data_IF_834238436630
#
_entry.id   IF_834238436630
#
_cell.length_a   1.000
_cell.length_b   1.000
_cell.length_c   1.000
_cell.angle_alpha   90.00
_cell.angle_beta   90.00
_cell.angle_gamma   90.00
#
_symmetry.space_group_name_H-M   'P 1'
#
loop_
_entity.id
_entity.type
_entity.pdbx_description
1 polymer ?
#
# COMPACT_ATOMS: atom_id res chain seq x y z
N UNK A 1 -4.43 -25.22 22.77
CA UNK A 1 -3.28 -24.41 23.27
C UNK A 1 -2.84 -24.34 21.66
N UNK A 2 -2.30 -22.81 21.77
CA UNK A 2 -2.21 -22.14 20.63
C UNK A 2 -0.57 -22.44 20.47
N UNK A 3 -0.98 -23.12 18.91
CA UNK A 3 0.85 -23.80 18.67
C UNK A 3 1.34 -21.89 17.95
N UNK A 4 2.54 -22.68 18.61
CA UNK A 4 3.64 -21.31 17.99
C UNK A 4 3.20 -21.24 16.62
N UNK A 5 2.92 -19.64 15.89
CA UNK A 5 2.85 -19.69 14.19
C UNK A 5 4.10 -19.72 13.81
N UNK A 6 4.89 -21.07 13.29
CA UNK A 6 6.45 -21.20 12.75
C UNK A 6 6.36 -19.99 11.62
N UNK A 7 7.37 -19.42 11.26
CA UNK A 7 7.43 -18.66 9.85
C UNK A 7 8.10 -19.50 8.95
N UNK A 8 7.90 -19.67 8.02
CA UNK A 8 8.64 -20.43 7.02
C UNK A 8 9.46 -20.15 5.58
N UNK A 9 8.95 -18.67 5.37
CA UNK A 9 9.77 -18.16 4.39
C UNK A 9 10.02 -16.73 4.97
N UNK A 10 10.96 -16.14 5.15
CA UNK A 10 11.60 -14.85 5.44
C UNK A 10 12.28 -14.34 4.13
N UNK A 11 11.54 -13.62 3.31
CA UNK A 11 12.56 -12.89 2.04
C UNK A 11 13.07 -11.27 2.72
N UNK A 12 14.71 -11.17 2.79
CA UNK A 12 15.10 -10.01 2.84
C UNK A 12 15.86 -9.52 1.65
N UNK A 13 15.66 -8.00 1.64
CA UNK A 13 16.29 -7.60 0.24
C UNK A 13 17.02 -6.08 1.01
N UNK A 14 18.32 -5.92 0.63
CA UNK A 14 18.71 -4.41 1.08
C UNK A 14 18.68 -3.38 -0.02
N UNK A 15 17.83 -2.41 0.98
CA UNK A 15 17.70 -1.35 -0.61
C UNK A 15 19.00 -0.68 -0.22
N UNK A 16 19.63 -0.02 -0.66
CA UNK A 16 20.98 1.02 -0.79
C UNK A 16 20.24 2.44 -1.19
N UNK A 17 19.98 3.16 -0.16
CA UNK A 17 19.93 4.71 -0.79
C UNK A 17 21.27 5.25 -1.84
N UNK A 18 20.48 5.67 -2.95
CA UNK A 18 21.65 6.34 -4.08
C UNK A 18 22.23 7.39 -3.41
N UNK A 19 21.80 8.38 -2.39
CA UNK A 19 22.63 9.23 -1.39
C UNK A 19 22.62 8.94 -0.28
N UNK A 20 23.49 9.22 0.94
CA UNK A 20 23.43 9.52 2.34
C UNK A 20 22.69 10.26 2.51
N UNK A 21 21.80 9.27 3.95
CA UNK A 21 20.92 10.89 4.71
C UNK A 21 21.65 11.43 5.48
N UNK A 22 21.48 12.33 6.00
CA UNK A 22 22.01 13.31 7.02
C UNK A 22 21.84 12.37 8.60
N UNK A 23 20.30 12.01 8.28
CA UNK A 23 20.29 11.32 9.94
C UNK A 23 19.13 10.25 9.64
N UNK A 24 18.88 9.28 10.13
CA UNK A 24 18.27 8.13 10.09
C UNK A 24 16.69 8.59 9.26
N UNK A 25 16.55 8.30 7.90
CA UNK A 25 15.40 8.42 7.33
C UNK A 25 13.97 7.88 7.91
N UNK A 26 12.88 8.88 7.56
CA UNK A 26 11.40 7.68 7.86
C UNK A 26 11.09 7.02 6.12
N UNK A 27 10.89 5.79 6.23
CA UNK A 27 10.67 4.71 5.10
C UNK A 27 9.09 4.81 5.59
N UNK A 28 7.81 5.14 5.37
CA UNK A 28 6.82 4.56 4.33
C UNK A 28 7.10 3.88 3.68
N UNK A 29 6.29 2.40 3.56
CA UNK A 29 6.71 1.35 2.57
C UNK A 29 5.08 0.54 2.47
N UNK A 30 5.01 -0.14 1.03
CA UNK A 30 3.68 -0.57 0.89
C UNK A 30 3.74 -1.72 0.21
N UNK A 31 3.04 -3.03 -0.03
CA UNK A 31 3.07 -3.89 -0.81
C UNK A 31 2.59 -3.04 -2.01
N UNK A 32 3.41 -3.62 -3.16
CA UNK A 32 3.40 -3.12 -4.87
C UNK A 32 2.89 -4.44 -5.30
N UNK A 33 4.07 -5.78 -5.13
CA UNK A 33 3.59 -7.38 -5.70
C UNK A 33 3.38 -8.59 -4.79
N UNK A 34 2.71 -9.19 -5.10
CA UNK A 34 2.14 -10.09 -4.01
C UNK A 34 2.27 -11.67 -5.30
N UNK A 35 3.07 -12.87 -4.93
CA UNK A 35 2.53 -13.85 -5.39
C UNK A 35 2.38 -14.87 -3.93
N UNK A 36 1.64 -15.31 -3.72
CA UNK A 36 0.99 -16.12 -2.91
C UNK A 36 0.18 -17.22 -3.15
N UNK A 37 0.65 -19.11 -2.03
CA UNK A 37 -0.56 -19.98 -2.55
C UNK A 37 -1.37 -19.27 -2.08
N UNK A 38 -2.87 -20.29 -2.32
CA UNK A 38 -4.23 -20.11 -1.41
C UNK A 38 -4.36 -20.48 -0.76
N UNK A 39 -3.13 -21.18 -0.02
CA UNK A 39 -3.57 -21.81 1.33
C UNK A 39 -3.94 -20.91 2.45
N UNK A 40 -3.05 -19.91 2.83
CA UNK A 40 -3.46 -18.33 3.26
C UNK A 40 -2.96 -17.17 2.73
N UNK A 41 -3.74 -16.57 3.01
CA UNK A 41 -3.20 -15.09 2.80
C UNK A 41 -2.81 -14.29 3.86
N UNK A 42 -1.95 -14.67 4.11
CA UNK A 42 -1.16 -13.80 5.27
C UNK A 42 0.27 -13.70 5.35
N UNK A 43 0.72 -12.06 5.04
CA UNK A 43 1.73 -11.59 4.73
C UNK A 43 2.04 -9.67 4.90
N UNK A 44 3.28 -9.86 5.76
CA UNK A 44 3.67 -8.07 6.19
C UNK A 44 4.89 -8.24 5.34
N UNK A 45 5.12 -6.73 4.99
CA UNK A 45 6.28 -6.40 4.77
C UNK A 45 6.55 -5.59 6.27
N UNK A 46 7.99 -5.37 6.59
CA UNK A 46 8.57 -4.70 7.90
C UNK A 46 9.59 -3.90 7.25
N UNK A 47 10.28 -3.25 7.47
CA UNK A 47 11.71 -2.59 7.92
C UNK A 47 12.32 -2.47 9.03
N UNK A 48 13.05 -3.48 9.58
CA UNK A 48 13.46 -3.26 11.51
C UNK A 48 14.82 -3.19 11.44
N UNK A 49 15.26 -2.76 10.51
CA UNK A 49 16.57 -2.23 10.45
C UNK A 49 16.68 -1.29 9.38
N UNK A 50 17.68 0.01 9.35
CA UNK A 50 18.06 0.92 8.56
C UNK A 50 19.05 1.70 9.13
N UNK A 51 19.65 2.14 8.10
CA UNK A 51 20.69 3.06 8.45
C UNK A 51 20.78 4.48 7.50
N UNK A 52 21.73 5.55 7.49
CA UNK A 52 21.66 6.36 6.68
C UNK A 52 22.11 5.99 5.53
N UNK A 53 22.63 4.77 4.93
CA UNK A 53 22.85 4.66 3.66
C UNK A 53 22.18 3.26 3.11
N UNK A 54 21.81 2.45 4.02
CA UNK A 54 20.47 1.61 3.62
C UNK A 54 19.45 1.01 4.42
N UNK A 55 18.45 0.34 3.87
CA UNK A 55 17.25 -0.21 4.96
C UNK A 55 17.12 -1.82 4.43
N UNK A 56 16.97 -2.87 5.57
CA UNK A 56 16.80 -4.28 5.46
C UNK A 56 14.92 -4.50 4.86
N UNK A 57 14.20 -4.71 4.28
CA UNK A 57 13.27 -5.12 3.92
C UNK A 57 13.13 -5.99 3.92
N UNK A 58 11.64 -6.74 4.53
CA UNK A 58 11.72 -8.37 5.10
C UNK A 58 9.96 -8.03 4.63
N UNK A 59 9.81 -9.15 3.84
CA UNK A 59 8.53 -10.18 3.78
C UNK A 59 8.57 -10.86 4.58
N UNK A 60 7.24 -11.18 5.67
CA UNK A 60 6.90 -12.13 6.19
C UNK A 60 5.97 -12.92 5.75
N UNK A 61 5.59 -14.32 5.61
CA UNK A 61 4.62 -15.16 5.59
C UNK A 61 4.93 -16.24 6.35
N UNK A 62 3.77 -16.79 6.92
CA UNK A 62 3.00 -17.58 7.91
C UNK A 62 2.32 -18.94 7.61
N UNK A 63 3.23 -19.96 8.17
CA UNK A 63 2.15 -21.25 7.93
C UNK A 63 1.13 -21.40 7.97
N UNK A 64 0.22 -21.81 7.35
CA UNK A 64 0.41 -22.82 6.03
C UNK A 64 1.19 -22.22 4.53
N UNK A 65 1.14 -20.75 4.51
CA UNK A 65 1.35 -19.77 3.35
C UNK A 65 2.42 -19.58 3.02
N UNK A 66 2.38 -20.20 1.45
CA UNK A 66 3.88 -19.65 0.93
C UNK A 66 3.77 -18.47 0.30
N UNK A 67 5.33 -17.92 0.41
CA UNK A 67 5.20 -16.32 -0.51
C UNK A 67 6.06 -17.15 -1.47
N UNK A 68 5.73 -16.88 -3.29
CA UNK A 68 6.42 -17.07 -3.86
C UNK A 68 7.40 -15.99 -4.88
N UNK A 69 6.39 -14.85 -4.19
CA UNK A 69 7.11 -13.25 -4.54
C UNK A 69 6.48 -12.63 -4.13
N UNK A 70 7.64 -11.02 -3.35
CA UNK A 70 6.85 -9.70 -3.04
C UNK A 70 7.83 -8.93 -3.81
N UNK A 71 7.51 -7.45 -3.49
CA UNK A 71 7.65 -6.09 -3.69
C UNK A 71 7.09 -5.45 -3.08
N UNK A 72 7.87 -4.69 -2.22
CA UNK A 72 7.43 -3.49 -1.48
C UNK A 72 7.83 -2.50 -2.06
N UNK A 73 7.39 -1.28 -2.25
CA UNK A 73 7.64 0.22 -2.37
C UNK A 73 8.40 0.80 -0.81
N UNK A 74 9.27 1.38 -1.06
CA UNK A 74 10.08 2.30 -0.10
C UNK A 74 9.90 3.88 -0.15
N UNK A 75 8.59 4.53 0.12
CA UNK A 75 9.24 6.17 -0.03
C UNK A 75 10.41 7.02 1.28
N UNK A 76 11.79 6.75 0.37
CA UNK A 76 12.24 7.42 1.70
C UNK A 76 12.34 8.79 1.82
N UNK A 77 12.08 9.10 3.07
CA UNK A 77 11.92 10.90 3.55
C UNK A 77 13.00 11.17 4.17
N UNK A 78 13.87 11.71 3.69
CA UNK A 78 14.65 12.65 4.66
C UNK A 78 14.25 13.46 6.03
N UNK A 79 15.11 13.39 7.25
CA UNK A 79 14.56 13.11 8.38
C UNK A 79 14.17 14.77 8.78
N UNK A 80 14.67 15.73 7.72
CA UNK A 80 14.31 17.42 8.07
C UNK A 80 13.08 17.50 7.00
N UNK A 81 12.80 16.46 6.13
CA UNK A 81 11.66 16.82 5.28
C UNK A 81 10.28 17.10 6.31
N UNK A 82 10.27 18.22 7.18
CA UNK A 82 9.34 18.46 8.13
C UNK A 82 7.83 18.22 7.26
N UNK A 83 7.46 18.47 6.26
CA UNK A 83 6.43 18.79 5.39
C UNK A 83 5.67 17.40 5.93
N UNK A 84 6.46 16.27 5.78
CA UNK A 84 5.66 14.90 5.83
C UNK A 84 5.41 14.57 7.14
N UNK A 85 3.98 13.93 7.38
CA UNK A 85 3.95 13.27 8.81
C UNK A 85 3.37 12.04 7.70
N UNK A 86 3.47 10.82 8.64
CA UNK A 86 3.60 9.65 8.77
C UNK A 86 3.15 8.45 9.26
N UNK A 87 2.96 7.29 9.64
CA UNK A 87 2.50 6.22 10.84
C UNK A 87 1.74 5.21 10.05
N UNK A 88 1.70 4.31 10.96
CA UNK A 88 0.85 2.90 10.60
C UNK A 88 -0.33 2.89 11.70
N UNK A 89 -1.10 2.00 11.29
CA UNK A 89 -2.11 1.28 11.90
C UNK A 89 -2.50 0.31 11.47
N UNK A 90 -2.92 -0.61 12.81
CA UNK A 90 -3.02 -1.99 12.71
C UNK A 90 -4.55 -2.74 13.00
N UNK A 91 -5.20 -3.27 12.50
CA UNK A 91 -6.68 -3.42 12.63
C UNK A 91 -6.69 -4.66 12.92
N UNK A 92 -6.17 -5.46 13.92
CA UNK A 92 -6.68 -6.97 14.53
C UNK A 92 -7.66 -7.58 15.04
N UNK A 93 -8.18 -7.78 14.05
CA UNK A 93 -9.50 -9.02 14.36
C UNK A 93 -9.53 -9.86 14.83
N UNK A 94 -8.30 -10.38 14.97
CA UNK A 94 -8.46 -11.62 15.89
C UNK A 94 -7.93 -11.56 17.23
N UNK A 95 -7.28 -10.47 17.70
CA UNK A 95 -7.44 -10.04 18.78
C UNK A 95 -8.31 -9.20 19.38
N UNK A 96 -8.62 -8.35 18.76
CA UNK A 96 -10.07 -8.10 18.99
C UNK A 96 -11.71 -7.86 17.79
N UNK A 97 -12.12 -8.95 18.26
CA UNK A 97 -13.36 -9.02 17.26
C UNK A 97 -14.03 -7.77 17.16
N UNK A 98 -14.17 -7.12 17.67
CA UNK A 98 -14.92 -5.90 17.99
C UNK A 98 -14.45 -4.28 16.94
N UNK A 99 -12.86 -4.52 16.72
CA UNK A 99 -11.70 -3.42 16.33
C UNK A 99 -12.83 -2.99 15.16
N UNK A 100 -12.67 -1.56 15.23
CA UNK A 100 -13.48 -0.99 14.52
C UNK A 100 -13.27 -1.10 13.16
N UNK A 101 -13.64 -1.05 12.22
CA UNK A 101 -13.04 -0.95 9.85
C UNK A 101 -12.87 0.80 10.70
N UNK A 102 -13.28 1.79 11.06
CA UNK A 102 -12.62 3.50 11.05
C UNK A 102 -11.68 3.46 12.16
N UNK A 103 -10.68 4.62 12.54
CA UNK A 103 -10.62 5.12 13.55
C UNK A 103 -10.14 6.70 12.76
N UNK A 104 -10.27 7.30 13.98
CA UNK A 104 -9.45 8.48 13.75
C UNK A 104 -8.30 8.64 13.84
N UNK A 105 -7.26 9.44 13.29
CA UNK A 105 -5.51 9.29 13.15
C UNK A 105 -5.30 10.88 12.88
N UNK A 106 -4.93 11.06 14.85
CA UNK A 106 -4.48 12.79 14.87
C UNK A 106 -2.97 12.89 14.36
N UNK A 107 -3.02 13.96 13.68
CA UNK A 107 -1.64 14.44 13.21
C UNK A 107 -0.44 14.99 14.99
N UNK A 108 0.36 14.53 15.05
CA UNK A 108 1.61 14.77 15.70
C UNK A 108 1.30 16.32 16.06
N UNK A 109 0.96 17.14 14.51
CA UNK A 109 1.15 18.44 14.85
C UNK A 109 0.37 18.79 13.39
N UNK A 110 -0.67 19.88 13.64
CA UNK A 110 -1.54 20.05 12.64
C UNK A 110 -1.12 21.33 11.36
N UNK A 111 -1.56 20.54 10.38
CA UNK A 111 -1.32 21.24 8.92
C UNK A 111 -2.15 22.85 9.08
N UNK A 112 -1.33 23.70 7.72
CA UNK A 112 -2.12 25.45 7.85
C UNK A 112 -3.55 25.31 7.51
N UNK A 113 -3.42 24.38 6.45
CA UNK A 113 -4.90 23.64 5.74
C UNK A 113 -5.07 21.80 5.81
N UNK A 114 -6.06 21.83 5.50
CA UNK A 114 -6.43 19.83 5.59
C UNK A 114 -4.79 19.43 4.41
N UNK A 115 -4.61 18.55 4.73
CA UNK A 115 -3.19 17.83 3.95
C UNK A 115 -3.85 17.15 2.77
N UNK A 116 -2.67 16.73 1.46
CA UNK A 116 -3.24 15.57 1.07
C UNK A 116 -2.85 14.17 2.12
N UNK A 117 -3.90 13.34 2.19
CA UNK A 117 -3.71 11.90 2.84
C UNK A 117 -3.35 11.15 1.86
N UNK A 118 -2.44 9.81 1.95
CA UNK A 118 -2.96 8.62 1.22
C UNK A 118 -2.73 7.25 1.69
N UNK A 119 -2.93 6.33 1.85
CA UNK A 119 -3.08 5.57 2.62
C UNK A 119 -3.00 4.27 1.72
N UNK A 120 -2.40 3.16 2.15
CA UNK A 120 -1.71 1.63 1.56
C UNK A 120 -1.37 0.86 2.50
N UNK A 121 -1.68 -0.89 2.07
CA UNK A 121 -1.08 -1.64 2.79
C UNK A 121 0.00 -2.19 3.11
N UNK A 122 0.49 -2.97 4.29
CA UNK A 122 1.74 -3.35 4.61
C UNK A 122 1.63 -4.49 5.35
N UNK A 123 0.41 -4.78 5.56
CA UNK A 123 0.11 -6.32 6.13
C UNK A 123 -0.93 -6.76 5.82
N UNK A 124 -2.04 -7.73 5.23
CA UNK A 124 -2.67 -8.22 4.95
C UNK A 124 -2.92 -10.20 5.77
N UNK A 125 -4.14 -10.26 6.04
CA UNK A 125 -4.05 -11.34 6.72
C UNK A 125 -5.87 -12.16 6.91
N UNK A 126 -5.90 -12.77 5.91
CA UNK A 126 -7.53 -13.30 5.43
C UNK A 126 -7.17 -14.64 5.73
N UNK A 127 -8.48 -15.30 5.90
CA UNK A 127 -8.76 -16.33 5.52
C UNK A 127 -8.69 -17.17 4.50
N UNK A 128 -8.57 -18.24 4.20
CA UNK A 128 -8.60 -18.94 3.33
C UNK A 128 -9.80 -19.23 2.06
N UNK A 129 -11.03 -19.98 3.11
CA UNK A 129 -12.23 -20.58 2.88
C UNK A 129 -12.96 -19.40 1.97
N UNK A 130 -12.55 -18.01 1.94
CA UNK A 130 -13.39 -17.07 1.71
C UNK A 130 -12.96 -15.50 0.69
N UNK A 131 -13.29 -15.69 -0.26
CA UNK A 131 -12.72 -14.33 -1.18
C UNK A 131 -11.93 -13.41 -0.22
N UNK A 132 -10.75 -12.81 -0.71
CA UNK A 132 -9.49 -12.13 -0.21
C UNK A 132 -10.14 -10.16 -0.49
N UNK A 133 -10.81 -9.72 0.00
CA UNK A 133 -11.80 -8.44 0.02
C UNK A 133 -11.18 -7.68 1.12
N UNK A 134 -10.39 -6.37 0.88
CA UNK A 134 -9.95 -5.43 1.89
C UNK A 134 -10.08 -4.14 0.58
N UNK A 135 -10.25 -2.82 1.74
CA UNK A 135 -10.07 -1.76 0.92
C UNK A 135 -9.51 -0.97 2.11
N UNK A 136 -8.55 0.11 1.65
CA UNK A 136 -8.14 1.13 2.90
C UNK A 136 -8.30 2.69 2.18
N UNK A 137 -9.28 3.58 2.73
CA UNK A 137 -9.44 4.93 2.63
C UNK A 137 -8.94 5.68 3.39
N UNK A 138 -8.67 7.01 3.49
CA UNK A 138 -8.61 8.76 4.38
C UNK A 138 -9.75 8.84 4.08
N UNK A 139 -10.42 9.32 4.75
CA UNK A 139 -12.04 10.22 4.91
C UNK A 139 -11.85 11.39 5.88
N UNK A 140 -12.87 12.08 5.84
CA UNK A 140 -12.50 13.43 7.05
C UNK A 140 -11.19 13.98 7.54
N UNK A 141 -10.55 14.34 6.06
CA UNK A 141 -9.30 14.80 6.00
C UNK A 141 -9.63 16.50 6.83
N UNK A 142 -9.33 16.94 8.11
CA UNK A 142 -8.85 18.29 8.26
C UNK A 142 -7.46 18.28 8.73
N UNK A 143 -6.90 19.37 8.90
CA UNK A 143 -6.03 20.53 9.59
C UNK A 143 -5.47 19.29 10.67
N UNK A 144 -5.99 18.94 11.66
CA UNK A 144 -5.61 17.96 12.79
C UNK A 144 -5.92 16.77 12.32
N UNK A 145 -6.16 15.83 11.56
CA UNK A 145 -5.93 14.54 11.59
C UNK A 145 -7.23 14.02 10.37
N UNK A 146 -7.47 12.95 10.48
CA UNK A 146 -8.03 11.69 9.48
C UNK A 146 -8.96 10.87 9.82
N UNK A 147 -10.01 10.81 9.16
CA UNK A 147 -10.52 9.37 9.13
C UNK A 147 -9.72 8.24 8.29
N UNK A 148 -9.28 6.83 9.21
CA UNK A 148 -8.51 5.83 8.47
C UNK A 148 -9.61 4.81 8.43
N UNK A 149 -9.64 4.09 6.85
CA UNK A 149 -10.93 3.07 7.19
C UNK A 149 -9.83 1.57 6.31
N UNK A 150 -10.15 1.01 7.32
CA UNK A 150 -10.00 -0.53 6.95
C UNK A 150 -11.19 -1.46 6.88
N UNK A 151 -12.10 -1.70 5.61
CA UNK A 151 -12.93 -2.14 5.03
C UNK A 151 -12.97 -3.16 4.85
N UNK A 152 -14.23 -4.66 4.91
CA UNK A 152 -14.37 -5.72 4.57
C UNK A 152 -15.43 -5.77 4.29
N UNK A 153 -15.48 -6.62 3.20
CA UNK A 153 -17.51 -7.10 3.04
C UNK A 153 -17.60 -8.47 2.42
N UNK A 154 -18.85 -8.70 2.21
CA UNK A 154 -19.40 -9.88 2.32
C UNK A 154 -19.02 -10.83 2.90
N UNK A 155 -19.01 -11.66 2.49
CA UNK A 155 -18.60 -13.46 3.42
C UNK A 155 -16.91 -13.49 3.51
N UNK A 156 -15.92 -12.24 3.51
CA UNK A 156 -14.69 -12.36 3.86
C UNK A 156 -14.21 -12.04 5.67
N UNK A 157 -13.54 -12.98 5.85
CA UNK A 157 -13.05 -13.25 7.09
C UNK A 157 -11.71 -12.84 6.85
N UNK A 158 -11.69 -11.85 7.84
CA UNK A 158 -10.40 -10.46 7.45
C UNK A 158 -9.48 -10.83 9.32
N UNK A 159 -8.03 -11.42 9.46
CA UNK A 159 -7.49 -11.86 10.44
C UNK A 159 -7.20 -10.25 11.42
N UNK A 160 -6.78 -9.95 10.04
CA UNK A 160 -5.75 -8.77 10.42
C UNK A 160 -5.38 -7.61 9.30
N UNK A 161 -4.93 -6.69 9.16
CA UNK A 161 -4.78 -5.43 8.25
C UNK A 161 -3.80 -4.04 8.97
N UNK A 162 -2.49 -3.90 8.21
CA UNK A 162 -1.83 -2.81 8.65
C UNK A 162 -1.78 -1.70 7.75
N UNK A 163 -1.94 -0.67 7.68
CA UNK A 163 -1.94 0.19 6.95
C UNK A 163 -1.13 1.05 7.10
N UNK A 164 -0.13 1.85 6.59
CA UNK A 164 0.51 3.31 6.52
C UNK A 164 0.01 3.99 5.60
N UNK A 165 0.35 5.39 5.60
CA UNK A 165 -0.12 6.40 5.84
C UNK A 165 0.87 7.62 5.97
N UNK A 166 0.97 8.17 4.72
CA UNK A 166 1.68 9.83 4.59
C UNK A 166 0.81 10.90 4.13
N UNK A 167 0.59 11.95 5.08
CA UNK A 167 0.58 13.06 5.14
C UNK A 167 1.42 14.36 4.57
N UNK A 168 0.94 15.33 3.66
CA UNK A 168 2.04 16.48 3.43
C UNK A 168 0.90 17.60 2.84
N UNK A 169 1.49 19.07 3.28
CA UNK A 169 0.74 20.20 2.53
C UNK A 169 0.06 19.85 1.01
N UNK A 170 -0.98 20.53 0.90
CA UNK A 170 -1.69 20.33 -0.10
C UNK A 170 -1.26 20.74 -1.98
N UNK A 171 -0.70 21.97 -1.29
CA UNK A 171 0.17 22.95 -2.18
C UNK A 171 1.88 22.70 -2.06
N UNK A 172 1.89 21.61 -1.72
CA UNK A 172 3.67 20.78 -2.38
C UNK A 172 4.06 21.06 -3.33
N UNK A 173 4.44 21.55 -3.86
CA UNK A 173 5.04 21.40 -5.10
C UNK A 173 5.44 20.35 -5.51
N UNK A 174 5.46 19.70 -6.54
CA UNK A 174 6.12 18.95 -7.54
C UNK A 174 6.48 17.32 -6.69
N UNK A 175 5.00 17.01 -6.21
CA UNK A 175 4.56 16.09 -5.86
C UNK A 175 3.28 15.72 -6.47
N UNK A 176 2.56 14.63 -6.36
CA UNK A 176 1.44 14.18 -7.00
C UNK A 176 0.95 13.41 -6.47
N UNK A 177 0.07 12.63 -5.57
CA UNK A 177 -0.93 11.40 -5.42
C UNK A 177 -1.86 11.52 -5.67
N UNK A 178 -2.39 9.88 -5.96
CA UNK A 178 -3.72 9.56 -6.05
C UNK A 178 -4.35 8.21 -5.62
N UNK A 179 -5.34 7.68 -5.58
CA UNK A 179 -5.68 6.00 -5.46
C UNK A 179 -6.36 5.78 -7.06
N UNK A 180 -6.05 5.03 -7.77
CA UNK A 180 -6.55 4.27 -8.33
C UNK A 180 -7.13 3.04 -8.52
N UNK A 181 -8.35 3.11 -9.19
CA UNK A 181 -9.01 1.83 -8.99
C UNK A 181 -8.93 0.77 -10.75
N UNK A 182 -8.91 -0.30 -10.46
CA UNK A 182 -9.58 -1.32 -12.04
C UNK A 182 -10.83 -0.94 -12.00
N UNK A 183 -11.73 -0.44 -10.87
CA UNK A 183 -13.58 -0.26 -11.47
C UNK A 183 -13.69 0.64 -12.00
N UNK A 184 -12.70 2.01 -12.40
CA UNK A 184 -12.41 3.00 -12.86
C UNK A 184 -13.00 2.58 -14.41
N UNK A 185 -12.17 1.24 -14.82
CA UNK A 185 -11.94 1.21 -16.22
C UNK A 185 -12.65 0.07 -16.37
N UNK A 186 -13.47 -0.50 -16.01
CA UNK A 186 -14.79 -1.74 -16.03
C UNK A 186 -15.01 -2.04 -14.75
N UNK A 187 -16.69 -2.60 -14.87
CA UNK A 187 -17.34 -3.24 -13.33
C UNK A 187 -16.46 -4.30 -12.62
N UNK A 188 -16.74 -4.88 -11.85
CA UNK A 188 -16.00 -5.44 -10.77
C UNK A 188 -16.11 -7.17 -11.61
N UNK A 189 -17.68 -7.55 -12.18
CA UNK A 189 -18.01 -8.58 -13.18
C UNK A 189 -17.43 -9.25 -14.34
N UNK A 190 -16.66 -8.64 -14.56
CA UNK A 190 -15.81 -8.58 -16.16
C UNK A 190 -14.67 -8.64 -15.64
N UNK A 191 -14.05 -9.86 -15.37
CA UNK A 191 -12.58 -9.50 -14.85
C UNK A 191 -11.85 -10.03 -15.76
N UNK A 192 -10.80 -9.76 -15.76
CA UNK A 192 -9.71 -9.80 -16.74
C UNK A 192 -8.02 -9.29 -15.72
N UNK A 193 -7.47 -10.45 -16.74
CA UNK A 193 -5.88 -9.84 -15.60
C UNK A 193 -4.89 -8.55 -15.58
N UNK A 194 -5.20 -8.02 -16.65
CA UNK A 194 -4.55 -6.77 -17.66
C UNK A 194 -5.17 -5.69 -17.33
N UNK A 195 -4.89 -4.67 -16.40
CA UNK A 195 -5.54 -3.19 -16.18
C UNK A 195 -4.43 -2.09 -16.40
N UNK A 196 -4.79 -1.19 -17.14
CA UNK A 196 -4.18 0.45 -17.43
C UNK A 196 -5.01 1.07 -17.46
N UNK A 197 -4.35 2.10 -17.38
CA UNK A 197 -5.21 3.88 -17.07
C UNK A 197 -4.03 5.02 -17.13
N UNK A 198 -4.73 5.61 -17.83
CA UNK A 198 -3.80 7.01 -17.78
C UNK A 198 -3.91 8.56 -16.37
N UNK A 199 -3.09 8.72 -16.55
CA UNK A 199 -3.29 10.06 -15.45
C UNK A 199 -2.72 10.80 -16.31
N UNK A 200 -3.07 12.27 -16.23
CA UNK A 200 -2.55 13.62 -16.84
C UNK A 200 -2.18 14.72 -15.75
N UNK A 201 -0.99 14.63 -15.71
CA UNK A 201 -0.85 16.17 -14.36
C UNK A 201 -0.94 17.18 -14.86
N UNK A 202 -1.49 17.54 -16.71
CA UNK A 202 -1.85 18.76 -16.54
C UNK A 202 -3.09 18.87 -16.04
N UNK A 203 -4.14 18.37 -15.65
CA UNK A 203 -4.98 18.06 -15.28
C UNK A 203 -5.22 18.54 -13.44
N UNK A 204 -3.94 18.57 -12.92
CA UNK A 204 -3.60 18.77 -11.74
C UNK A 204 -3.14 20.41 -11.53
N UNK A 205 -2.62 21.24 -10.46
CA UNK A 205 -2.23 22.21 -10.71
C UNK A 205 -0.49 21.84 -10.10
N UNK A 206 -0.18 20.95 -10.45
CA UNK A 206 1.73 19.82 -10.61
C UNK A 206 1.95 19.69 -11.25
N UNK A 207 3.31 20.53 -11.49
CA UNK A 207 4.18 20.40 -12.95
C UNK A 207 5.68 19.50 -12.44
N UNK A 208 6.31 19.00 -13.33
CA UNK A 208 6.93 18.33 -13.04
C UNK A 208 8.43 18.64 -14.14
N UNK A 209 9.59 19.26 -13.61
CA UNK A 209 10.50 19.71 -14.81
C UNK A 209 11.31 18.70 -15.14
N UNK A 210 11.20 17.49 -14.69
CA UNK A 210 11.86 16.41 -15.16
C UNK A 210 11.54 14.80 -14.90
N UNK A 211 11.29 13.77 -15.13
CA UNK A 211 10.68 12.57 -15.59
C UNK A 211 10.69 12.41 -13.72
N UNK A 212 9.52 11.92 -13.41
CA UNK A 212 9.60 11.81 -11.71
C UNK A 212 9.29 10.32 -11.23
N UNK A 213 9.95 10.25 -10.03
CA UNK A 213 9.99 8.92 -9.31
C UNK A 213 8.54 8.86 -9.32
N UNK A 214 7.99 7.21 -9.36
CA UNK A 214 6.85 7.16 -8.48
C UNK A 214 7.00 5.82 -7.44
N UNK A 215 6.13 6.53 -6.37
CA UNK A 215 5.91 5.36 -5.46
C UNK A 215 4.73 4.33 -5.64
N UNK A 216 4.12 3.09 -5.46
CA UNK A 216 3.28 2.99 -5.88
C UNK A 216 2.98 1.59 -4.52
N UNK A 217 1.87 1.62 -3.93
CA UNK A 217 1.32 0.71 -3.45
C UNK A 217 -0.15 0.31 -3.20
N UNK A 218 -0.34 -1.09 -2.70
CA UNK A 218 -1.88 -1.51 -2.90
C UNK A 218 -2.62 -1.29 -2.25
N UNK A 219 -4.13 -0.30 -2.53
CA UNK A 219 -4.71 -0.20 -1.17
C UNK A 219 -6.27 -0.87 -1.28
N UNK A 220 -6.69 -1.74 -1.99
CA UNK A 220 -7.81 -2.55 -2.47
C UNK A 220 -7.37 -3.66 -3.04
N UNK A 221 -8.40 -4.69 -2.31
CA UNK A 221 -8.32 -5.97 -2.65
C UNK A 221 -9.46 -6.57 -3.22
N UNK A 222 -9.76 -7.41 -3.90
CA UNK A 222 -10.96 -8.46 -4.05
C UNK A 222 -10.59 -9.17 -5.10
N UNK A 223 -10.50 -10.20 -4.53
CA UNK A 223 -9.63 -11.51 -5.57
C UNK A 223 -10.54 -13.02 -4.47
N UNK A 224 -10.82 -13.86 -5.84
CA UNK A 224 -11.28 -14.63 -5.24
C UNK A 224 -10.46 -16.07 -4.78
N UNK A 225 -10.55 -16.90 -3.77
CA UNK A 225 -9.77 -17.55 -2.65
C UNK A 225 -9.30 -19.09 -3.56
N UNK A 226 -10.02 -19.42 -4.64
CA UNK A 226 -9.53 -20.84 -5.15
C UNK A 226 -8.12 -20.77 -5.84
N UNK A 227 -7.87 -19.59 -6.08
CA UNK A 227 -6.27 -19.96 -6.98
C UNK A 227 -5.36 -18.90 -5.88
N UNK A 228 -4.33 -18.60 -6.20
CA UNK A 228 -3.05 -18.12 -5.30
C UNK A 228 -3.74 -16.70 -5.30
N UNK A 229 -3.13 -15.80 -4.57
CA UNK A 229 -3.32 -14.70 -4.67
C UNK A 229 -1.73 -13.72 -5.29
N UNK A 230 -2.04 -13.29 -6.32
CA UNK A 230 -0.94 -12.68 -7.65
C UNK A 230 -1.86 -11.72 -7.91
N UNK A 231 -0.66 -10.37 -7.92
CA UNK A 231 -1.42 -8.94 -8.30
C UNK A 231 0.26 -8.29 -8.30
N UNK A 232 0.06 -7.50 -9.01
CA UNK A 232 1.31 -6.40 -9.20
C UNK A 232 1.05 -5.06 -9.60
N UNK A 233 0.88 -4.10 -9.03
CA UNK A 233 0.36 -2.06 -9.00
C UNK A 233 1.99 -2.10 -9.92
N UNK A 234 1.74 -1.33 -10.81
CA UNK A 234 2.76 -0.19 -10.80
C UNK A 234 2.70 0.49 -11.76
N UNK A 235 3.63 1.91 -12.44
CA UNK A 235 3.62 2.84 -13.44
C UNK A 235 4.58 2.12 -14.28
N UNK A 236 4.00 2.24 -15.66
CA UNK A 236 4.69 2.72 -16.59
C UNK A 236 3.96 2.98 -17.74
N UNK A 237 4.39 4.31 -18.90
CA UNK A 237 5.20 5.15 -18.95
C UNK A 237 5.30 5.98 -18.19
N UNK A 238 5.83 6.65 -17.20
CA UNK A 238 5.55 7.86 -16.37
C UNK A 238 6.60 9.10 -16.79
N UNK A 239 6.21 10.21 -17.44
CA UNK A 239 6.98 11.56 -18.11
C UNK A 239 6.49 12.50 -17.11
N UNK A 240 7.19 13.84 -17.48
CA UNK A 240 6.67 15.25 -16.70
C UNK A 240 5.21 15.56 -16.70
N UNK A 241 4.69 14.85 -17.89
CA UNK A 241 2.96 15.58 -18.10
C UNK A 241 2.22 14.30 -17.81
N UNK A 242 2.23 13.10 -17.27
CA UNK A 242 1.43 11.76 -17.53
C UNK A 242 1.97 10.99 -16.80
N UNK A 243 0.97 9.81 -16.53
CA UNK A 243 1.73 8.27 -15.76
C UNK A 243 0.52 7.45 -16.22
N UNK A 244 1.22 6.04 -16.68
CA UNK A 244 -0.27 5.54 -16.87
C UNK A 244 0.24 4.07 -15.67
N UNK A 245 -0.86 4.03 -14.95
CA UNK A 245 -0.79 3.02 -14.26
C UNK A 245 -1.23 1.59 -14.44
N UNK A 246 -0.51 0.50 -13.85
CA UNK A 246 -1.07 -1.04 -14.05
C UNK A 246 -1.32 -1.39 -13.03
N UNK A 247 -2.34 -2.45 -12.98
CA UNK A 247 -2.95 -3.41 -11.90
C UNK A 247 -3.09 -4.72 -12.68
N UNK A 248 -2.28 -5.44 -12.31
CA UNK A 248 -1.88 -6.80 -13.04
C UNK A 248 -2.30 -7.83 -12.18
N UNK A 249 -2.94 -8.97 -12.57
CA UNK A 249 -2.78 -10.12 -12.11
C UNK A 249 -2.70 -11.35 -13.42
N UNK A 250 -2.17 -12.79 -13.09
CA UNK A 250 -1.57 -13.44 -13.74
C UNK A 250 -2.42 -15.06 -13.22
N UNK A 251 -2.18 -16.13 -14.23
CA UNK A 251 -2.52 -17.49 -14.22
C UNK A 251 -4.10 -17.50 -14.14
N UNK A 252 -4.56 -18.27 -13.08
CA UNK A 252 -5.77 -18.78 -13.00
C UNK A 252 -6.12 -17.73 -11.71
N UNK A 253 -5.26 -16.69 -11.60
CA UNK A 253 -5.78 -15.68 -10.41
C UNK A 253 -7.84 -15.54 -11.20
N UNK A 254 -8.23 -15.34 -9.85
CA UNK A 254 -9.70 -14.42 -10.67
C UNK A 254 -9.89 -12.86 -9.61
N UNK A 255 -9.48 -11.91 -10.39
CA UNK A 255 -9.12 -10.62 -9.82
C UNK A 255 -10.35 -9.59 -10.05
N UNK A 256 -11.26 -9.46 -9.05
CA UNK A 256 -12.70 -8.92 -9.23
C UNK A 256 -12.34 -7.32 -9.27
N UNK A 257 -11.24 -6.88 -8.28
CA UNK A 257 -11.26 -5.61 -8.05
C UNK A 257 -9.85 -5.18 -7.41
N UNK A 258 -9.35 -4.60 -7.71
CA UNK A 258 -8.22 -4.09 -7.26
C UNK A 258 -7.88 -2.48 -6.86
N UNK A 259 -6.55 -1.88 -6.67
CA UNK A 259 -6.50 -0.65 -6.51
C UNK A 259 -5.30 -0.31 -5.74
N UNK A 260 -4.86 1.21 -6.16
CA UNK A 260 -3.05 1.17 -5.21
C UNK A 260 -2.79 2.95 -5.66
N UNK A 261 -2.72 3.34 -4.15
CA UNK A 261 -1.91 4.75 -4.14
C UNK A 261 -0.47 4.73 -5.16
N UNK A 262 -0.84 5.66 -5.30
CA UNK A 262 0.42 6.21 -6.86
C UNK A 262 0.91 7.44 -5.86
N UNK A 263 2.33 7.63 -5.48
CA UNK A 263 2.65 8.83 -5.45
C UNK A 263 4.22 9.50 -6.28
N UNK A 264 3.66 10.43 -7.51
CA UNK A 264 4.61 10.73 -8.01
C UNK A 264 5.42 11.94 -7.60
N UNK A 265 6.87 12.24 -7.75
CA UNK A 265 7.53 13.34 -6.92
C UNK A 265 9.09 12.86 -7.78
N UNK A 266 9.94 14.38 -7.62
CA UNK A 266 10.98 14.97 -7.93
C UNK A 266 12.05 15.38 -6.95
#
# INVERSE_FOLDING_TARGET
>A
MPTLCEFDTKTETILKFPRRFVASPRLPHGIRRLHMDKEKAIVQSTIPFFTKDWANCHFTAWKPSALYGGVDHVFALAPCDLDFLTGEHLRNIWEDPHSPASVRIDFERPFVTPPKVVVFFNRIEFDKDHNWRVVTTASNIDAKGFTLNIETWSDTVLYAAQTCWIAYPEDRERIFSTSVSTMDIRPWDRQQLEHSGEISFTSSSVEFFKKPSAFVALNHLDIDCKADLRINAYVDPITTTRLVWHIDSWDDTVLYAAGATIIAFN
#
